data_IF_743456931684
#
_entry.id   IF_743456931684
#
_cell.length_a   1.000
_cell.length_b   1.000
_cell.length_c   1.000
_cell.angle_alpha   90.00
_cell.angle_beta   90.00
_cell.angle_gamma   90.00
#
_symmetry.space_group_name_H-M   'P 1'
#
loop_
_entity.id
_entity.type
_entity.pdbx_description
1 polymer ?
#
# COMPACT_ATOMS: atom_id res chain seq x y z
N UNK A 1 60.67 -23.05 -12.76
CA UNK A 1 60.76 -23.23 -14.11
C UNK A 1 60.64 -21.89 -15.26
N UNK A 2 61.98 -21.42 -15.55
CA UNK A 2 61.99 -20.57 -16.13
C UNK A 2 61.97 -20.85 -18.06
N UNK A 3 61.29 -20.20 -18.65
CA UNK A 3 61.12 -20.36 -19.85
C UNK A 3 60.73 -19.19 -20.89
N UNK A 4 61.04 -18.18 -21.38
CA UNK A 4 60.65 -17.23 -22.10
C UNK A 4 60.44 -17.46 -23.34
N UNK A 5 59.58 -16.83 -24.54
CA UNK A 5 59.67 -16.37 -26.29
C UNK A 5 60.46 -15.44 -26.78
N UNK A 6 61.38 -15.80 -27.20
CA UNK A 6 61.73 -14.38 -27.97
C UNK A 6 61.75 -14.22 -29.73
N UNK A 7 61.67 -12.70 -30.09
CA UNK A 7 62.14 -12.73 -31.17
C UNK A 7 61.61 -11.13 -31.60
N UNK A 8 62.85 -10.39 -32.00
CA UNK A 8 63.42 -9.77 -32.78
C UNK A 8 63.02 -10.38 -34.13
N UNK A 9 63.30 -9.01 -35.21
CA UNK A 9 63.57 -7.47 -36.02
C UNK A 9 63.46 -7.17 -37.06
N UNK A 10 63.92 -6.13 -37.34
CA UNK A 10 63.36 -4.91 -38.41
C UNK A 10 63.87 -5.26 -39.25
N UNK A 11 63.41 -4.76 -40.56
CA UNK A 11 63.13 -4.65 -41.97
C UNK A 11 63.12 -3.18 -42.64
N UNK A 12 64.04 -2.15 -42.69
CA UNK A 12 64.37 -1.10 -43.47
C UNK A 12 64.23 -1.39 -45.10
N UNK A 13 63.77 -0.37 -45.76
CA UNK A 13 64.17 -0.09 -46.63
C UNK A 13 63.76 1.74 -47.09
N UNK A 14 65.03 1.98 -47.23
CA UNK A 14 65.13 3.71 -47.96
C UNK A 14 64.85 3.49 -49.39
N UNK A 15 63.91 4.24 -50.01
CA UNK A 15 64.16 4.67 -51.44
C UNK A 15 63.84 6.31 -51.57
N UNK A 16 64.79 7.25 -51.87
CA UNK A 16 64.52 8.29 -52.46
C UNK A 16 63.66 8.50 -53.78
N UNK A 17 63.05 9.55 -53.55
CA UNK A 17 62.60 10.27 -54.85
C UNK A 17 62.45 12.17 -54.77
N UNK A 18 62.97 12.43 -55.12
CA UNK A 18 62.87 13.94 -55.59
C UNK A 18 62.63 14.82 -56.25
N UNK A 19 62.01 16.36 -56.00
CA UNK A 19 61.31 17.44 -56.98
C UNK A 19 60.44 16.85 -57.80
N UNK A 20 59.27 18.00 -57.66
CA UNK A 20 58.65 18.81 -58.52
C UNK A 20 57.74 20.02 -58.15
N UNK A 21 58.18 20.83 -58.02
CA UNK A 21 57.29 22.42 -57.64
C UNK A 21 56.42 22.61 -58.98
N UNK A 22 54.95 22.32 -58.70
CA UNK A 22 54.38 22.98 -60.11
C UNK A 22 52.97 23.47 -59.23
N UNK A 23 52.54 24.91 -59.35
CA UNK A 23 51.92 25.62 -58.62
C UNK A 23 50.36 25.62 -59.50
N UNK A 24 48.97 25.40 -59.53
CA UNK A 24 48.22 25.61 -59.84
C UNK A 24 47.19 25.18 -59.70
N UNK A 25 45.16 25.40 -59.54
CA UNK A 25 44.87 26.53 -58.75
C UNK A 25 44.43 26.37 -57.95
N UNK A 26 43.40 27.47 -57.26
CA UNK A 26 42.79 27.33 -55.72
C UNK A 26 41.14 26.73 -56.95
N UNK A 27 40.33 25.80 -56.47
CA UNK A 27 38.97 25.57 -56.87
C UNK A 27 38.18 25.88 -55.63
N UNK A 28 37.59 26.68 -55.85
CA UNK A 28 36.53 27.53 -54.63
C UNK A 28 35.43 26.34 -54.89
N UNK A 29 35.26 25.22 -53.79
CA UNK A 29 34.05 24.78 -53.75
C UNK A 29 33.19 25.43 -53.57
N UNK A 30 32.15 25.94 -53.74
CA UNK A 30 30.98 26.47 -53.36
C UNK A 30 29.66 25.28 -53.09
N UNK A 31 30.44 25.10 -51.42
CA UNK A 31 29.59 23.76 -50.89
C UNK A 31 27.86 24.41 -50.69
N UNK A 32 26.68 24.01 -51.32
CA UNK A 32 25.67 24.20 -50.90
C UNK A 32 24.99 24.63 -49.22
N UNK A 33 24.42 25.37 -48.98
CA UNK A 33 24.43 25.77 -47.48
C UNK A 33 23.71 24.02 -47.21
N UNK A 34 24.71 23.62 -46.25
CA UNK A 34 23.57 22.37 -45.70
C UNK A 34 22.34 22.55 -45.21
N UNK A 35 21.68 21.93 -45.27
CA UNK A 35 20.18 21.75 -44.84
C UNK A 35 20.03 21.78 -43.55
N UNK A 36 19.70 22.78 -42.92
CA UNK A 36 19.92 22.97 -41.37
C UNK A 36 18.26 21.66 -40.83
N UNK A 37 18.23 21.01 -40.11
CA UNK A 37 17.40 20.57 -39.80
C UNK A 37 16.67 20.82 -38.90
N UNK A 38 16.00 21.86 -39.10
CA UNK A 38 14.10 22.42 -38.21
C UNK A 38 13.63 21.54 -38.41
N UNK A 39 14.11 20.27 -36.99
CA UNK A 39 13.36 19.20 -36.63
C UNK A 39 11.90 19.80 -35.81
N UNK A 40 10.79 19.83 -36.01
CA UNK A 40 9.69 20.28 -35.13
C UNK A 40 9.85 19.84 -33.95
N UNK A 41 10.22 21.09 -32.96
CA UNK A 41 10.09 20.73 -31.17
C UNK A 41 8.94 20.54 -31.54
N UNK A 42 8.59 18.62 -31.21
CA UNK A 42 7.43 17.60 -30.93
C UNK A 42 7.31 18.45 -29.51
N UNK A 43 5.84 18.86 -29.48
CA UNK A 43 5.22 19.09 -27.83
C UNK A 43 5.72 17.97 -26.79
N UNK A 44 6.53 18.18 -26.35
CA UNK A 44 6.91 16.96 -25.35
C UNK A 44 5.48 16.66 -24.48
N UNK A 45 4.82 15.82 -24.69
CA UNK A 45 4.18 15.39 -23.69
C UNK A 45 4.96 14.89 -22.84
N UNK A 46 4.93 15.70 -21.68
CA UNK A 46 5.15 14.59 -20.34
C UNK A 46 4.63 13.70 -19.92
N UNK A 47 4.64 13.01 -20.19
CA UNK A 47 4.13 11.51 -19.81
C UNK A 47 5.29 10.62 -18.95
N UNK A 48 4.38 10.65 -17.35
CA UNK A 48 5.12 9.77 -16.05
C UNK A 48 4.40 8.91 -16.02
N UNK A 49 5.24 7.77 -15.31
CA UNK A 49 4.28 6.13 -14.86
C UNK A 49 3.82 6.65 -14.15
N UNK A 50 2.97 5.83 -14.25
CA UNK A 50 1.79 5.76 -12.67
C UNK A 50 1.63 4.45 -12.23
N UNK A 51 1.33 4.05 -11.21
CA UNK A 51 0.63 2.76 -10.63
C UNK A 51 -0.88 2.98 -9.64
N UNK A 52 -1.60 2.17 -9.75
CA UNK A 52 -2.74 2.20 -9.39
C UNK A 52 -2.98 1.88 -7.82
N UNK A 53 -3.18 1.90 -7.03
CA UNK A 53 -2.82 1.75 -5.85
C UNK A 53 -4.49 1.98 -5.18
N UNK A 54 -4.74 0.71 -4.44
CA UNK A 54 -5.98 0.93 -3.49
C UNK A 54 -6.06 2.25 -2.28
N UNK A 55 -6.94 2.82 -2.52
CA UNK A 55 -6.94 4.15 -1.42
C UNK A 55 -7.35 3.56 0.21
N UNK A 56 -7.55 2.08 0.78
CA UNK A 56 -7.29 1.56 1.72
C UNK A 56 -6.40 0.22 1.46
N UNK A 57 -5.47 0.11 2.17
CA UNK A 57 -5.00 -1.03 2.31
C UNK A 57 -4.67 -1.54 3.64
N UNK A 58 -4.68 -2.81 3.87
CA UNK A 58 -4.09 -3.66 5.61
C UNK A 58 -4.00 -4.62 5.70
N UNK A 59 -2.44 -5.00 5.92
CA UNK A 59 -2.44 -6.19 6.71
C UNK A 59 -2.87 -6.72 8.15
N UNK A 60 -3.62 -7.88 7.63
CA UNK A 60 -4.22 -8.13 9.13
C UNK A 60 -3.66 -9.33 9.82
N UNK A 61 -3.10 -8.52 10.93
CA UNK A 61 -2.34 -9.71 11.42
C UNK A 61 -2.47 -10.49 12.49
N UNK A 62 -2.06 -11.50 13.61
CA UNK A 62 -3.28 -12.36 14.13
C UNK A 62 -2.79 -11.11 15.63
N UNK A 63 -4.41 -11.08 16.38
CA UNK A 63 -4.46 -10.79 17.50
C UNK A 63 -3.94 -11.49 18.65
N UNK A 64 -3.75 -12.86 18.54
CA UNK A 64 -3.70 -13.66 19.53
C UNK A 64 -2.64 -14.71 19.05
N UNK A 65 -1.97 -15.55 20.29
CA UNK A 65 -1.49 -16.71 19.71
C UNK A 65 -2.37 -17.84 19.67
N UNK A 66 -2.76 -18.73 18.73
CA UNK A 66 -3.67 -19.87 18.50
C UNK A 66 -3.79 -20.65 17.33
N UNK A 67 -4.50 -21.33 17.22
CA UNK A 67 -4.57 -22.31 15.83
C UNK A 67 -5.73 -21.41 15.10
N UNK A 68 -5.57 -21.49 13.84
CA UNK A 68 -6.90 -21.11 12.63
C UNK A 68 -7.53 -22.28 12.42
N UNK A 69 -9.13 -21.83 12.97
CA UNK A 69 -10.00 -23.21 12.86
C UNK A 69 -10.79 -22.84 11.18
N UNK A 70 -10.97 -21.90 10.91
CA UNK A 70 -11.39 -21.25 9.64
C UNK A 70 -10.60 -19.98 9.69
N UNK A 71 -10.33 -20.35 7.94
CA UNK A 71 -10.20 -19.31 6.85
C UNK A 71 -10.99 -19.15 5.60
N UNK A 72 -12.20 -18.52 5.53
CA UNK A 72 -13.43 -18.62 4.76
C UNK A 72 -12.98 -18.30 3.41
N UNK A 73 -12.11 -17.31 3.16
CA UNK A 73 -12.05 -16.02 2.44
C UNK A 73 -10.51 -16.90 1.08
N UNK A 74 -10.47 -16.82 0.16
CA UNK A 74 -9.09 -17.09 -0.77
C UNK A 74 -9.05 -15.68 -0.80
N UNK A 75 -7.33 -15.91 -2.00
CA UNK A 75 -6.96 -14.97 -2.70
C UNK A 75 -7.64 -14.01 -3.87
N UNK A 76 -8.13 -13.32 -4.09
CA UNK A 76 -9.53 -12.78 -4.71
C UNK A 76 -10.21 -12.62 -4.41
N UNK A 77 -10.83 -13.67 -3.42
CA UNK A 77 -12.20 -13.27 -2.45
C UNK A 77 -12.86 -11.91 -2.56
N UNK A 78 -14.09 -11.50 -2.42
CA UNK A 78 -14.53 -9.93 -2.25
C UNK A 78 -15.36 -10.54 -0.86
N UNK A 79 -15.12 -9.67 0.41
CA UNK A 79 -15.92 -9.00 1.22
C UNK A 79 -16.65 -8.01 1.63
N UNK A 80 -17.23 -8.21 2.40
CA UNK A 80 -18.26 -6.75 2.73
C UNK A 80 -17.44 -6.82 4.42
N UNK A 81 -17.93 -5.16 5.25
CA UNK A 81 -17.70 -4.80 5.93
C UNK A 81 -17.90 -5.58 7.32
N UNK A 82 -17.33 -5.94 7.81
CA UNK A 82 -18.15 -6.91 9.21
C UNK A 82 -17.74 -8.30 8.72
N UNK A 83 -17.68 -8.98 7.63
CA UNK A 83 -17.99 -10.68 7.33
C UNK A 83 -16.06 -11.07 8.50
N UNK A 84 -16.45 -12.47 8.52
CA UNK A 84 -15.67 -13.16 9.12
C UNK A 84 -14.16 -12.80 8.38
N UNK A 85 -13.29 -12.64 8.45
CA UNK A 85 -11.44 -12.60 7.60
C UNK A 85 -10.86 -14.10 8.06
N UNK A 86 -10.73 -14.45 9.45
CA UNK A 86 -10.10 -15.47 10.21
C UNK A 86 -10.81 -16.00 11.31
N UNK A 87 -11.04 -16.98 11.69
CA UNK A 87 -11.63 -17.36 12.86
C UNK A 87 -10.75 -18.26 13.86
N UNK A 88 -10.35 -18.22 15.22
CA UNK A 88 -9.45 -19.01 15.59
C UNK A 88 -10.14 -20.64 16.81
N UNK A 89 -9.37 -21.28 16.61
CA UNK A 89 -10.28 -21.94 18.00
C UNK A 89 -9.83 -21.90 18.98
N UNK A 90 -11.45 -21.46 19.88
CA UNK A 90 -11.62 -21.01 20.90
C UNK A 90 -12.63 -21.81 21.71
N UNK A 91 -12.18 -22.70 21.82
CA UNK A 91 -12.90 -23.74 22.48
C UNK A 91 -12.69 -23.67 24.25
N UNK A 92 -11.61 -22.98 24.44
CA UNK A 92 -10.52 -22.91 25.83
C UNK A 92 -11.27 -21.69 26.54
N UNK A 93 -10.94 -20.34 25.05
CA UNK A 93 -11.41 -18.97 25.31
C UNK A 93 -13.07 -18.93 26.31
N UNK A 94 -13.64 -19.57 25.07
CA UNK A 94 -15.38 -19.88 25.71
C UNK A 94 -15.89 -20.68 27.02
N UNK A 95 -14.95 -21.34 27.29
CA UNK A 95 -15.38 -22.34 28.78
C UNK A 95 -14.46 -21.32 29.22
N UNK A 96 -13.68 -20.65 29.74
CA UNK A 96 -13.02 -19.53 30.69
C UNK A 96 -13.82 -18.81 31.11
N UNK A 97 -14.94 -17.75 29.56
CA UNK A 97 -15.70 -16.56 29.73
C UNK A 97 -17.25 -17.70 30.42
N UNK A 98 -17.16 -18.46 30.10
CA UNK A 98 -18.66 -19.23 30.60
C UNK A 98 -18.22 -19.26 32.24
N UNK A 99 -17.49 -20.03 32.86
CA UNK A 99 -17.15 -20.04 33.83
C UNK A 99 -17.33 -18.35 34.37
N UNK A 100 -16.25 -17.76 34.45
CA UNK A 100 -16.68 -16.14 34.81
C UNK A 100 -18.06 -15.68 34.95
N UNK A 101 -18.55 -15.71 33.91
CA UNK A 101 -19.93 -15.53 33.41
C UNK A 101 -20.62 -16.34 34.53
N UNK A 102 -20.66 -17.11 35.27
CA UNK A 102 -21.73 -18.37 36.57
C UNK A 102 -20.73 -17.72 37.26
N UNK A 103 -19.27 -17.45 37.51
CA UNK A 103 -19.04 -16.92 39.03
C UNK A 103 -19.91 -15.04 39.28
N UNK A 104 -19.82 -14.30 38.17
CA UNK A 104 -20.96 -13.01 38.11
C UNK A 104 -22.24 -13.58 38.84
N UNK A 105 -22.69 -14.55 37.77
CA UNK A 105 -24.37 -14.60 37.93
C UNK A 105 -24.34 -14.94 39.83
N UNK A 106 -23.23 -15.87 40.73
CA UNK A 106 -23.46 -16.12 42.13
C UNK A 106 -22.74 -15.24 42.33
N UNK A 107 -22.16 -14.02 42.06
CA UNK A 107 -21.75 -12.85 43.02
C UNK A 107 -22.86 -12.10 43.04
N UNK A 108 -23.67 -11.52 42.06
CA UNK A 108 -24.89 -10.95 41.92
C UNK A 108 -26.41 -11.39 42.40
N UNK A 109 -26.52 -12.80 42.64
CA UNK A 109 -27.67 -13.07 43.37
C UNK A 109 -26.92 -13.15 45.31
N UNK A 110 -25.56 -13.17 45.55
CA UNK A 110 -25.38 -13.05 47.12
C UNK A 110 -25.63 -11.53 46.67
N UNK A 111 -25.38 -10.89 46.53
CA UNK A 111 -25.38 -9.36 46.73
C UNK A 111 -27.37 -8.61 46.87
N UNK A 112 -27.80 -9.49 46.05
CA UNK A 112 -29.58 -9.63 45.63
C UNK A 112 -30.00 -9.96 47.01
N UNK A 113 -29.29 -10.96 47.94
CA UNK A 113 -29.61 -11.94 49.00
C UNK A 113 -29.38 -10.96 50.23
N UNK A 114 -27.94 -10.65 50.17
CA UNK A 114 -27.82 -9.50 51.36
C UNK A 114 -28.11 -7.75 51.18
N UNK A 115 -28.77 -7.74 49.79
CA UNK A 115 -29.64 -6.24 50.18
C UNK A 115 -30.65 -6.71 50.78
N UNK A 116 -31.52 -7.92 50.30
CA UNK A 116 -32.72 -8.44 50.88
C UNK A 116 -32.96 -8.38 52.34
N UNK A 117 -31.70 -9.19 52.97
CA UNK A 117 -31.27 -9.04 54.72
C UNK A 117 -30.92 -7.63 55.62
N UNK A 118 -30.19 -7.03 54.37
CA UNK A 118 -30.28 -5.96 54.98
C UNK A 118 -31.73 -5.11 54.78
N UNK A 119 -32.87 -4.87 53.88
CA UNK A 119 -34.10 -4.66 53.90
C UNK A 119 -35.04 -5.19 55.55
N UNK A 120 -34.17 -6.36 55.88
CA UNK A 120 -34.89 -7.40 56.99
C UNK A 120 -33.98 -6.62 58.13
N UNK A 121 -33.13 -5.69 58.07
CA UNK A 121 -31.85 -4.87 59.19
C UNK A 121 -31.80 -6.71 59.74
N UNK A 122 -31.29 -7.93 59.34
CA UNK A 122 -30.69 -9.14 59.39
C UNK A 122 -29.17 -9.43 59.04
N UNK A 123 -28.36 -8.02 58.31
CA UNK A 123 -27.11 -8.24 58.01
C UNK A 123 -26.25 -6.90 58.26
N UNK A 124 -24.87 -6.84 58.28
CA UNK A 124 -23.69 -5.74 58.59
C UNK A 124 -24.32 -4.65 57.41
N UNK A 125 -23.74 -3.46 56.84
CA UNK A 125 -23.38 -2.94 56.06
C UNK A 125 -22.39 -2.93 55.22
N UNK A 126 -21.00 -3.38 55.84
CA UNK A 126 -20.08 -4.34 55.60
C UNK A 126 -20.36 -5.41 54.58
N UNK A 127 -21.18 -6.31 55.25
CA UNK A 127 -21.35 -7.98 54.47
C UNK A 127 -22.20 -7.18 53.17
N UNK A 128 -23.12 -6.43 53.17
CA UNK A 128 -23.57 -5.55 51.49
C UNK A 128 -22.47 -5.17 50.62
N UNK A 129 -21.72 -4.01 51.43
CA UNK A 129 -20.98 -3.86 50.90
C UNK A 129 -19.61 -4.12 49.83
N UNK A 130 -19.12 -5.30 50.94
CA UNK A 130 -18.41 -6.56 50.22
C UNK A 130 -18.97 -7.46 49.20
N UNK A 131 -20.20 -7.87 49.42
CA UNK A 131 -20.95 -8.44 48.41
C UNK A 131 -21.03 -7.65 47.12
N UNK A 132 -21.00 -6.35 47.17
CA UNK A 132 -21.16 -5.70 45.87
C UNK A 132 -19.76 -5.10 44.86
N UNK A 133 -18.69 -5.16 46.42
CA UNK A 133 -17.29 -5.51 45.47
C UNK A 133 -17.09 -6.85 44.98
N UNK A 134 -17.37 -7.83 45.42
CA UNK A 134 -17.46 -9.29 44.99
C UNK A 134 -18.39 -9.10 43.40
N UNK A 135 -19.42 -8.25 43.43
CA UNK A 135 -19.80 -8.71 42.17
C UNK A 135 -19.13 -7.41 41.30
N UNK A 136 -18.43 -6.45 41.82
CA UNK A 136 -17.85 -5.59 40.77
C UNK A 136 -16.27 -6.53 39.96
N UNK A 137 -15.84 -7.04 40.65
CA UNK A 137 -14.63 -7.63 40.71
C UNK A 137 -14.96 -9.05 40.23
N UNK A 138 -15.90 -10.07 39.97
CA UNK A 138 -16.35 -10.80 39.25
C UNK A 138 -17.50 -10.47 37.69
N UNK A 139 -17.24 -9.33 37.33
CA UNK A 139 -17.99 -8.28 36.40
C UNK A 139 -17.08 -7.96 35.61
N UNK A 140 -15.68 -7.68 36.01
CA UNK A 140 -14.35 -7.12 35.68
C UNK A 140 -13.65 -8.30 35.06
N UNK A 141 -14.02 -9.52 35.84
CA UNK A 141 -13.26 -11.19 35.15
C UNK A 141 -14.10 -11.45 34.36
N UNK A 142 -15.39 -11.25 34.17
CA UNK A 142 -15.89 -11.68 32.64
C UNK A 142 -15.88 -10.92 31.75
N UNK A 143 -15.97 -9.41 31.94
CA UNK A 143 -15.53 -8.56 30.85
C UNK A 143 -14.12 -9.24 30.53
N UNK A 144 -12.96 -9.15 30.69
CA UNK A 144 -11.88 -9.44 30.02
C UNK A 144 -11.96 -10.60 29.09
N UNK A 145 -12.59 -11.97 29.79
CA UNK A 145 -12.74 -12.78 29.63
C UNK A 145 -13.34 -12.98 28.02
N UNK A 146 -14.31 -12.21 28.12
CA UNK A 146 -15.68 -11.63 26.80
C UNK A 146 -14.38 -10.87 25.77
N UNK A 147 -13.79 -10.21 25.98
CA UNK A 147 -12.82 -9.37 25.52
C UNK A 147 -11.92 -10.70 24.68
N UNK A 148 -11.32 -11.54 25.52
CA UNK A 148 -10.70 -12.53 24.70
C UNK A 148 -11.12 -13.40 23.69
N UNK A 149 -12.42 -13.76 23.98
CA UNK A 149 -13.27 -14.54 23.22
C UNK A 149 -13.41 -13.82 21.70
N UNK A 150 -13.74 -12.37 21.79
CA UNK A 150 -14.01 -10.97 21.05
C UNK A 150 -12.90 -11.53 20.14
N UNK A 151 -11.50 -10.91 20.54
CA UNK A 151 -10.20 -11.64 19.54
C UNK A 151 -10.05 -13.03 18.71
N UNK A 152 -11.21 -13.84 19.00
CA UNK A 152 -10.94 -15.13 18.12
C UNK A 152 -11.26 -14.91 16.97
N UNK A 153 -12.35 -14.07 16.57
CA UNK A 153 -12.66 -13.68 15.00
C UNK A 153 -12.30 -12.19 14.74
N UNK A 154 -11.54 -12.31 13.65
CA UNK A 154 -11.16 -10.79 12.65
C UNK A 154 -12.15 -10.82 11.88
N UNK A 155 -12.69 -9.92 12.04
CA UNK A 155 -13.56 -8.96 10.97
C UNK A 155 -13.32 -8.21 9.96
N UNK A 156 -13.65 -8.06 8.93
CA UNK A 156 -13.32 -6.81 7.79
C UNK A 156 -13.65 -5.65 8.39
N UNK A 157 -12.89 -4.51 8.18
CA UNK A 157 -13.69 -3.33 8.51
C UNK A 157 -13.68 -2.00 7.66
N UNK A 158 -13.84 -3.07 6.40
CA UNK A 158 -14.43 -2.21 5.23
C UNK A 158 -14.53 -3.46 4.92
N UNK A 159 -15.48 -2.99 3.15
CA UNK A 159 -15.76 -3.97 2.06
C UNK A 159 -14.59 -3.80 1.10
N UNK A 160 -13.96 -4.97 0.97
CA UNK A 160 -12.77 -5.15 -0.43
C UNK A 160 -12.60 -6.47 -1.08
N UNK A 161 -11.26 -7.09 -0.91
CA UNK A 161 -11.21 -7.93 -2.11
C UNK A 161 -9.91 -8.64 -1.06
N UNK A 162 -9.59 -9.77 -0.96
CA UNK A 162 -8.42 -10.29 -0.46
C UNK A 162 -7.27 -10.80 -0.91
N UNK A 163 -6.04 -9.69 -0.76
CA UNK A 163 -5.08 -10.13 -2.07
C UNK A 163 -4.52 -10.93 -1.17
N UNK A 164 -2.87 -11.47 -0.96
CA UNK A 164 -2.16 -12.17 -0.65
C UNK A 164 -2.24 -12.88 0.96
N UNK A 165 -2.92 -14.02 1.54
CA UNK A 165 -2.68 -14.88 1.97
C UNK A 165 -1.76 -15.71 2.81
N UNK A 166 -1.15 -15.29 3.84
CA UNK A 166 0.16 -15.71 4.41
C UNK A 166 0.13 -16.69 5.13
N UNK A 167 -0.97 -17.16 5.97
CA UNK A 167 -1.47 -18.12 7.00
C UNK A 167 -2.53 -19.39 6.17
N UNK A 168 -2.51 -20.47 6.59
CA UNK A 168 -3.61 -20.99 6.64
C UNK A 168 -4.23 -21.58 7.24
N UNK A 169 -5.78 -21.98 6.76
CA UNK A 169 -6.53 -23.50 7.76
C UNK A 169 -5.83 -24.40 8.68
N UNK A 170 -5.98 -24.11 9.92
CA UNK A 170 -5.09 -25.40 10.82
C UNK A 170 -3.98 -24.87 10.96
N UNK A 171 -3.43 -24.10 10.58
CA UNK A 171 -1.92 -23.80 11.17
C UNK A 171 -2.21 -22.77 12.63
N UNK A 172 -0.98 -22.84 13.16
CA UNK A 172 -0.42 -22.26 13.91
C UNK A 172 0.17 -21.15 14.44
N UNK A 173 -0.76 -19.98 14.34
CA UNK A 173 0.11 -18.49 14.40
C UNK A 173 0.13 -17.61 15.51
N UNK A 174 1.62 -16.96 15.72
CA UNK A 174 1.89 -16.18 16.74
C UNK A 174 1.32 -14.89 16.93
N UNK A 175 1.13 -13.93 18.04
CA UNK A 175 0.82 -12.92 18.39
C UNK A 175 1.36 -11.45 17.47
N UNK A 176 1.11 -11.23 16.45
CA UNK A 176 1.86 -9.82 15.22
C UNK A 176 1.86 -10.78 14.22
N UNK A 177 1.99 -12.23 13.92
CA UNK A 177 2.16 -12.98 12.53
C UNK A 177 1.03 -12.06 11.43
N UNK A 178 1.68 -12.19 10.34
CA UNK A 178 0.90 -11.45 9.31
C UNK A 178 -0.26 -12.45 8.93
N UNK A 179 -1.35 -12.72 8.74
CA UNK A 179 -2.22 -13.61 8.47
C UNK A 179 -3.00 -13.25 6.75
N UNK A 180 -3.29 -12.05 6.33
CA UNK A 180 -3.66 -11.86 4.64
C UNK A 180 -3.62 -10.27 4.98
N UNK A 181 -3.52 -10.04 3.55
CA UNK A 181 -3.73 -8.71 2.83
C UNK A 181 -5.40 -8.28 2.55
N UNK A 182 -5.71 -7.22 2.75
CA UNK A 182 -6.97 -6.72 2.58
C UNK A 182 -6.81 -5.26 1.35
N UNK A 183 -7.64 -5.25 0.65
CA UNK A 183 -7.50 -4.17 -0.55
C UNK A 183 -9.08 -3.29 -0.65
N UNK A 184 -9.25 -1.85 -0.53
CA UNK A 184 -10.58 -2.04 -0.78
C UNK A 184 -10.52 -1.46 -2.70
N UNK A 185 -11.58 -1.93 -3.15
CA UNK A 185 -12.12 -2.34 -4.27
C UNK A 185 -12.95 -1.36 -4.68
N UNK A 186 -13.06 -0.13 -4.22
CA UNK A 186 -14.30 0.46 -4.25
C UNK A 186 -13.99 2.24 -5.00
N UNK A 187 -12.52 2.53 -4.67
CA UNK A 187 -11.70 3.86 -4.35
C UNK A 187 -10.21 3.01 -4.63
N UNK A 188 -9.46 4.04 -6.25
CA UNK A 188 -8.42 3.48 -6.61
C UNK A 188 -7.65 5.24 -6.58
N UNK A 189 -6.27 4.95 -5.67
CA UNK A 189 -5.64 5.83 -5.69
C UNK A 189 -4.72 6.03 -7.26
N UNK A 190 -4.08 6.93 -7.45
CA UNK A 190 -2.95 7.08 -8.33
C UNK A 190 -1.67 7.74 -7.74
N UNK A 191 -0.43 6.52 -7.91
CA UNK A 191 0.62 7.48 -7.26
C UNK A 191 1.61 7.50 -8.80
N UNK A 192 2.12 8.24 -8.99
CA UNK A 192 2.84 9.54 -10.10
C UNK A 192 4.21 10.33 -9.13
N UNK A 193 5.48 9.89 -10.05
CA UNK A 193 6.51 11.37 -9.73
C UNK A 193 6.78 11.64 -10.79
N UNK A 194 6.43 13.19 -10.51
CA UNK A 194 6.58 14.09 -11.36
C UNK A 194 8.23 15.19 -11.11
N UNK A 195 8.21 15.96 -12.20
CA UNK A 195 9.96 16.98 -11.60
C UNK A 195 9.03 17.90 -10.39
N UNK A 196 9.98 18.06 -9.25
CA UNK A 196 9.58 19.36 -8.59
C UNK A 196 9.59 20.89 -9.14
N UNK A 197 9.57 20.73 -10.19
CA UNK A 197 9.28 22.49 -10.87
C UNK A 197 8.02 22.17 -11.15
N UNK A 198 7.30 21.38 -11.31
CA UNK A 198 5.69 21.52 -11.70
C UNK A 198 4.61 21.93 -10.50
N UNK A 199 5.77 22.01 -9.43
CA UNK A 199 4.82 22.17 -7.63
C UNK A 199 5.18 23.82 -8.03
N UNK A 200 5.13 24.67 -8.87
CA UNK A 200 4.58 25.72 -9.06
C UNK A 200 3.40 25.93 -9.46
N UNK A 201 2.67 25.75 -10.28
CA UNK A 201 1.15 25.27 -10.86
C UNK A 201 0.25 24.02 -10.48
N UNK A 202 1.18 22.77 -10.15
CA UNK A 202 0.50 21.49 -10.26
C UNK A 202 0.06 21.89 -8.42
N UNK A 203 -1.60 21.99 -8.39
CA UNK A 203 -2.69 21.78 -7.29
C UNK A 203 -3.23 20.70 -7.11
N UNK A 204 -3.81 20.72 -5.73
CA UNK A 204 -4.67 19.73 -5.40
C UNK A 204 -6.18 20.22 -6.16
N UNK A 205 -6.52 19.19 -7.32
CA UNK A 205 -7.79 19.59 -8.06
C UNK A 205 -7.34 19.92 -9.36
N UNK A 206 -6.07 19.61 -9.60
CA UNK A 206 -6.08 19.37 -11.32
C UNK A 206 -6.17 18.50 -11.75
N UNK A 207 -6.80 18.52 -13.08
CA UNK A 207 -7.04 17.45 -13.81
C UNK A 207 -5.96 16.37 -14.83
N UNK A 208 -5.71 15.43 -14.40
CA UNK A 208 -4.91 14.12 -14.98
C UNK A 208 -5.88 13.28 -15.75
N UNK A 209 -5.28 12.65 -16.31
CA UNK A 209 -5.16 11.16 -17.72
C UNK A 209 -4.65 9.88 -17.64
N UNK A 210 -4.95 9.01 -17.20
CA UNK A 210 -4.10 7.97 -16.70
C UNK A 210 -5.00 6.56 -18.44
N UNK A 211 -3.68 6.31 -18.73
CA UNK A 211 -3.99 5.07 -20.01
C UNK A 211 -3.56 4.04 -19.11
N UNK A 212 -4.24 3.24 -18.44
CA UNK A 212 -3.62 2.42 -17.98
C UNK A 212 -3.60 0.65 -18.76
N UNK A 213 -2.15 0.38 -18.64
CA UNK A 213 -1.46 -0.39 -19.77
C UNK A 213 -2.31 -1.66 -19.65
N UNK A 214 -2.97 -2.74 -18.51
CA UNK A 214 -3.62 -4.16 -18.46
C UNK A 214 -5.21 -3.53 -19.29
N UNK A 215 -5.71 -2.66 -19.23
CA UNK A 215 -7.11 -2.38 -19.44
C UNK A 215 -7.10 -1.46 -20.81
N UNK A 216 -5.83 -1.10 -21.60
CA UNK A 216 -6.32 -0.48 -22.40
C UNK A 216 -6.78 0.79 -22.43
N UNK A 217 -7.82 1.50 -21.58
CA UNK A 217 -8.23 2.30 -21.72
C UNK A 217 -8.11 3.87 -20.59
N UNK A 218 -8.41 4.78 -21.16
CA UNK A 218 -8.13 5.73 -20.30
C UNK A 218 -9.22 6.30 -19.27
N UNK A 219 -8.47 6.59 -18.16
CA UNK A 219 -9.26 6.82 -17.06
C UNK A 219 -9.13 8.84 -16.75
N UNK A 220 -10.54 9.09 -16.18
CA UNK A 220 -10.25 10.31 -16.16
C UNK A 220 -9.94 10.31 -14.58
N UNK A 221 -8.85 11.30 -13.71
CA UNK A 221 -8.63 11.61 -12.52
C UNK A 221 -8.37 12.93 -12.16
N UNK A 222 -7.86 13.22 -11.09
CA UNK A 222 -7.66 14.81 -10.54
C UNK A 222 -6.59 14.58 -9.51
N UNK A 223 -5.83 15.47 -9.00
CA UNK A 223 -4.92 15.43 -8.18
C UNK A 223 -5.39 15.62 -7.09
N UNK A 224 -5.33 14.60 -5.82
CA UNK A 224 -5.88 14.88 -4.69
C UNK A 224 -4.91 15.32 -3.96
N UNK A 225 -3.75 14.71 -3.72
CA UNK A 225 -2.48 15.91 -2.53
C UNK A 225 -1.16 15.46 -3.44
N UNK A 226 -0.49 16.59 -2.86
CA UNK A 226 1.08 16.38 -3.08
C UNK A 226 1.55 15.62 -2.00
N UNK A 227 2.96 15.04 -2.12
CA UNK A 227 3.41 13.94 -0.86
C UNK A 227 4.67 15.65 -0.11
N UNK A 228 4.67 15.47 1.19
CA UNK A 228 5.07 16.71 1.75
C UNK A 228 6.50 16.40 1.84
N UNK A 229 7.11 16.14 0.68
CA UNK A 229 8.50 16.11 0.79
C UNK A 229 9.12 16.17 -0.70
N UNK A 230 10.04 16.67 -0.89
CA UNK A 230 10.91 17.01 -2.51
C UNK A 230 12.20 15.60 -2.57
N UNK A 231 12.20 14.72 -2.90
CA UNK A 231 13.38 13.90 -3.17
C UNK A 231 14.34 14.82 -3.86
N UNK A 232 15.66 15.21 -2.84
CA UNK A 232 16.63 16.15 -3.46
C UNK A 232 17.54 15.37 -4.21
N UNK A 233 17.61 13.81 -4.50
CA UNK A 233 18.76 13.61 -5.73
C UNK A 233 18.35 13.24 -6.84
N UNK A 234 16.48 12.54 -6.91
CA UNK A 234 15.92 12.63 -7.88
C UNK A 234 15.40 13.93 -8.54
N UNK A 235 15.81 15.16 -7.56
CA UNK A 235 14.80 16.78 -7.93
C UNK A 235 12.83 16.29 -8.42
N UNK A 236 12.58 15.35 -7.73
CA UNK A 236 11.43 14.62 -7.96
C UNK A 236 10.18 14.72 -6.92
N UNK A 237 8.81 14.89 -7.29
CA UNK A 237 7.97 15.04 -6.43
C UNK A 237 7.00 13.94 -6.31
N UNK A 238 6.46 12.93 -5.11
CA UNK A 238 5.18 12.09 -5.45
C UNK A 238 3.89 12.91 -5.55
N UNK A 239 3.16 12.68 -6.23
CA UNK A 239 1.79 13.06 -6.37
C UNK A 239 0.69 12.04 -5.95
N UNK A 240 -0.41 12.16 -5.41
CA UNK A 240 -1.68 10.91 -5.56
C UNK A 240 -2.31 11.83 -6.22
N UNK A 241 -3.21 11.01 -7.33
CA UNK A 241 -4.39 11.53 -7.92
C UNK A 241 -5.23 10.66 -7.04
N UNK A 242 -6.83 11.23 -7.70
CA UNK A 242 -8.03 9.85 -7.06
C UNK A 242 -8.61 9.94 -8.70
N UNK A 243 -8.94 8.96 -8.69
CA UNK A 243 -9.98 8.92 -9.96
C UNK A 243 -10.99 9.15 -9.88
N UNK A 244 -11.65 10.23 -11.09
CA UNK A 244 -12.92 10.44 -11.11
C UNK A 244 -14.01 9.96 -10.90
N UNK A 245 -15.22 10.15 -10.84
CA UNK A 245 -16.37 10.13 -11.61
C UNK A 245 -17.07 8.56 -11.29
N UNK A 246 -17.02 7.71 -12.37
CA UNK A 246 -17.65 6.06 -12.15
C UNK A 246 -15.91 5.24 -12.34
N UNK A 247 -15.47 5.49 -12.46
CA UNK A 247 -13.97 4.71 -12.99
C UNK A 247 -13.62 4.67 -11.58
N UNK A 248 -13.55 5.58 -10.39
CA UNK A 248 -13.40 5.05 -9.14
C UNK A 248 -13.08 4.02 -8.61
N UNK A 249 -14.83 3.50 -8.95
CA UNK A 249 -15.32 1.76 -8.94
C UNK A 249 -15.41 0.60 -10.08
N UNK A 250 -14.52 1.18 -11.13
CA UNK A 250 -14.48 0.64 -12.21
C UNK A 250 -14.18 -1.40 -11.58
N UNK A 251 -14.79 -2.28 -12.38
CA UNK A 251 -14.92 -3.56 -11.91
C UNK A 251 -13.69 -4.59 -12.17
N UNK A 252 -12.89 -3.87 -13.80
CA UNK A 252 -11.30 -4.25 -14.04
C UNK A 252 -10.33 -3.87 -13.48
N UNK A 253 -10.38 -2.64 -12.83
CA UNK A 253 -9.24 -2.23 -11.93
C UNK A 253 -8.67 -3.26 -10.91
N UNK A 254 -7.50 -3.02 -11.09
CA UNK A 254 -7.41 -3.75 -9.47
C UNK A 254 -5.87 -2.93 -9.19
N UNK A 255 -5.68 -3.14 -7.98
CA UNK A 255 -4.32 -2.36 -7.16
C UNK A 255 -3.14 -3.50 -7.64
N UNK A 256 -2.34 -2.57 -8.10
CA UNK A 256 -0.94 -2.87 -8.45
C UNK A 256 -0.73 -2.42 -9.97
N UNK A 257 -2.04 -2.12 -10.93
CA UNK A 257 -1.91 -1.90 -12.28
C UNK A 257 -1.01 -0.74 -12.55
N UNK A 258 -0.52 -0.75 -14.00
CA UNK A 258 0.15 0.31 -13.90
C UNK A 258 -0.27 1.08 -15.48
N UNK A 259 0.31 2.48 -15.98
CA UNK A 259 0.25 3.34 -16.73
C UNK A 259 0.99 4.16 -17.00
N UNK A 260 0.44 4.97 -18.21
CA UNK A 260 1.05 6.71 -18.24
C UNK A 260 0.03 7.52 -18.10
N UNK A 261 0.87 8.56 -17.49
CA UNK A 261 -0.28 9.52 -17.04
C UNK A 261 -0.05 10.94 -17.86
N UNK A 262 -0.81 11.26 -18.60
CA UNK A 262 -0.85 12.78 -19.25
C UNK A 262 -0.92 13.82 -18.17
N UNK A 263 0.24 14.73 -17.93
CA UNK A 263 -0.41 16.02 -17.08
C UNK A 263 0.05 17.01 -18.13
N UNK A 264 -1.06 17.98 -18.76
CA UNK A 264 -0.84 18.89 -19.92
C UNK A 264 -0.63 20.01 -18.84
N UNK A 265 0.97 20.62 -18.99
CA UNK A 265 1.09 22.41 -18.26
C UNK A 265 -0.03 23.26 -18.93
N UNK A 266 -0.50 24.04 -17.97
CA UNK A 266 -1.51 25.52 -17.74
C UNK A 266 -0.68 25.93 -19.31
N UNK A 267 -1.09 26.38 -20.20
CA UNK A 267 -0.50 27.28 -21.30
C UNK A 267 0.23 28.31 -20.77
N UNK A 268 1.41 28.72 -21.46
CA UNK A 268 2.14 29.54 -20.73
C UNK A 268 1.38 31.05 -21.21
N UNK A 269 1.27 31.92 -20.08
CA UNK A 269 1.08 33.16 -20.19
C UNK A 269 2.24 33.94 -20.88
N UNK A 270 2.59 33.76 -22.44
CA UNK A 270 3.80 34.49 -22.64
C UNK A 270 3.64 35.80 -22.80
N UNK A 271 4.76 36.26 -22.09
CA UNK A 271 4.17 37.73 -21.55
C UNK A 271 4.65 38.47 -22.95
#
# INVERSE_FOLDING_TARGET
MTGPYARRRPGAQLALAAFLWLAAPAWSQDLPPLPTPSSPLSAQVDSTRAQLVAARRAVISSGLAARIDRLPLREGDRFKKGDVLVAYDCALNRARLERAVQAEAAARKKLAVAEQLDTLKSISRSDVEQARAAVSVARAESGAERVLVERCTITAPYAGRVGESYARAAESVAEGQKLLSIYDDSAFELETIVPSRWLAWLKPGYPLRISVDETGRDYEAEVSHIAGAVDPISQSVKIIGRLAGKDGAAADLLPGMSGNVRIDPPASKTP
#
